data_IF_217379653135
#
_entry.id   IF_217379653135
#
_cell.length_a   1.000
_cell.length_b   1.000
_cell.length_c   1.000
_cell.angle_alpha   90.00
_cell.angle_beta   90.00
_cell.angle_gamma   90.00
#
_symmetry.space_group_name_H-M   'P 1'
#
loop_
_entity.id
_entity.type
_entity.pdbx_description
1 polymer ?
#
# COMPACT_ATOMS: atom_id res chain seq x y z
N UNK A 1 -0.53 -14.36 5.96
CA UNK A 1 -0.72 -12.59 6.77
C UNK A 1 -1.32 -11.89 5.06
N UNK A 2 -2.44 -11.35 5.36
CA UNK A 2 -2.65 -10.25 4.58
C UNK A 2 -2.70 -8.83 5.06
N UNK A 3 -1.59 -8.22 4.95
CA UNK A 3 -0.96 -7.18 5.33
C UNK A 3 -1.64 -5.83 4.44
N UNK A 4 -2.48 -5.34 5.75
CA UNK A 4 -2.90 -3.79 5.30
C UNK A 4 -1.94 -2.94 5.13
N UNK A 5 -1.38 -2.07 4.49
CA UNK A 5 -0.64 -1.27 4.64
C UNK A 5 -1.17 0.14 5.22
N UNK A 6 -2.27 0.58 4.98
CA UNK A 6 -2.91 1.97 5.88
C UNK A 6 -3.33 1.63 7.40
N UNK A 7 -3.07 -0.33 7.65
CA UNK A 7 -4.12 0.13 9.02
C UNK A 7 -2.48 -0.12 9.71
N UNK A 8 -2.14 -0.68 8.77
CA UNK A 8 0.08 -1.23 9.98
C UNK A 8 0.01 0.19 10.08
N UNK A 9 0.10 1.66 9.29
CA UNK A 9 0.99 2.79 9.85
C UNK A 9 -0.22 2.92 10.60
N UNK A 10 -1.48 2.83 10.30
CA UNK A 10 -2.24 3.80 11.94
C UNK A 10 -2.01 3.82 12.95
N UNK A 11 -1.72 2.08 12.83
CA UNK A 11 -1.33 1.23 14.22
C UNK A 11 0.04 1.75 14.85
N UNK A 12 0.74 2.76 14.17
CA UNK A 12 1.97 3.05 14.50
C UNK A 12 3.34 2.30 14.27
N UNK A 13 3.30 1.88 13.08
CA UNK A 13 4.41 1.07 12.61
C UNK A 13 4.46 2.33 11.22
N UNK A 14 6.20 2.25 11.07
CA UNK A 14 6.69 3.41 10.32
C UNK A 14 6.26 2.85 9.35
N UNK A 15 7.22 3.23 7.50
CA UNK A 15 7.08 3.08 6.28
C UNK A 15 7.58 1.80 6.45
N UNK A 16 9.18 2.11 7.28
CA UNK A 16 9.99 0.98 6.52
C UNK A 16 9.71 -0.19 7.52
N UNK A 17 9.13 -0.24 9.03
CA UNK A 17 8.46 -0.71 10.10
C UNK A 17 7.56 -1.77 9.05
N UNK A 18 6.72 -1.27 8.28
CA UNK A 18 5.65 -2.12 6.84
C UNK A 18 6.91 -3.08 6.03
N UNK A 19 7.85 -2.24 5.66
CA UNK A 19 8.68 -3.20 4.29
C UNK A 19 9.62 -4.27 5.30
N UNK A 20 9.64 -4.29 6.52
CA UNK A 20 10.20 -5.06 7.51
C UNK A 20 9.59 -6.20 7.74
N UNK A 21 8.17 -6.07 8.19
CA UNK A 21 7.41 -7.12 8.44
C UNK A 21 7.58 -8.14 6.94
N UNK A 22 7.38 -7.34 5.95
CA UNK A 22 7.58 -8.14 4.61
C UNK A 22 8.48 -9.22 5.03
N UNK A 23 9.79 -8.91 4.72
CA UNK A 23 11.21 -8.97 5.19
C UNK A 23 11.36 -10.32 6.13
N UNK A 24 10.59 -9.91 7.24
CA UNK A 24 10.31 -11.16 8.60
C UNK A 24 9.78 -12.33 8.34
N UNK A 25 8.58 -11.89 7.16
CA UNK A 25 7.57 -13.21 6.65
C UNK A 25 7.78 -13.52 5.94
N UNK A 26 9.01 -14.19 4.91
CA UNK A 26 8.92 -14.67 3.44
C UNK A 26 7.95 -15.56 3.03
N UNK A 27 7.62 -15.38 1.66
CA UNK A 27 6.31 -16.34 0.90
C UNK A 27 5.20 -16.34 1.99
N UNK A 28 4.80 -15.21 2.96
CA UNK A 28 4.00 -14.95 3.63
C UNK A 28 2.54 -14.13 3.11
N UNK A 29 2.70 -13.17 2.64
CA UNK A 29 2.11 -12.17 1.96
C UNK A 29 1.49 -12.79 0.57
N UNK A 30 0.83 -13.69 0.66
CA UNK A 30 0.52 -13.93 -0.69
C UNK A 30 -1.38 -12.94 -1.17
N UNK A 31 -1.79 -12.22 -0.33
CA UNK A 31 -2.53 -10.95 -0.70
C UNK A 31 -2.29 -10.04 0.36
N UNK A 32 -2.14 -8.31 -0.29
CA UNK A 32 -1.78 -7.45 0.57
C UNK A 32 -3.05 -5.93 -0.18
N UNK A 33 -3.23 -5.68 1.01
CA UNK A 33 -3.99 -4.49 0.88
C UNK A 33 -3.46 -3.12 0.89
N UNK A 34 -3.22 -2.68 -0.41
CA UNK A 34 -2.86 -1.51 -0.75
C UNK A 34 -3.78 0.15 -0.38
N UNK A 35 -3.71 0.47 0.79
CA UNK A 35 -4.36 1.50 1.60
C UNK A 35 -3.04 2.67 1.64
N UNK A 36 -3.59 3.72 1.13
CA UNK A 36 -2.21 4.83 1.50
C UNK A 36 -2.37 5.43 3.08
N UNK A 37 -1.40 5.90 4.20
CA UNK A 37 -1.46 6.37 5.02
C UNK A 37 -0.68 7.80 4.73
N UNK A 38 -1.22 9.26 5.82
CA UNK A 38 -0.77 10.51 5.52
C UNK A 38 -1.04 10.75 6.68
N UNK A 39 0.04 11.34 7.41
CA UNK A 39 -0.35 12.40 8.90
C UNK A 39 -1.00 13.56 8.58
N UNK A 40 -1.14 14.13 7.17
CA UNK A 40 -1.75 15.03 7.04
C UNK A 40 -3.29 15.23 6.27
N UNK A 41 -3.60 14.24 5.29
CA UNK A 41 -4.60 14.08 4.75
C UNK A 41 -5.24 12.65 4.68
N UNK A 42 -6.15 12.41 5.75
CA UNK A 42 -6.73 11.06 5.95
C UNK A 42 -7.07 10.39 4.37
N UNK A 43 -7.80 11.09 3.76
CA UNK A 43 -8.25 11.45 2.24
C UNK A 43 -6.96 10.83 0.91
N UNK A 44 -5.82 11.01 1.57
CA UNK A 44 -5.05 10.54 0.70
C UNK A 44 -4.68 9.16 -0.81
N UNK A 45 -4.36 9.76 -1.84
CA UNK A 45 -4.96 8.30 -2.68
C UNK A 45 -3.69 7.78 -2.50
N UNK A 46 -3.21 6.63 -3.26
CA UNK A 46 -1.97 5.96 -3.53
C UNK A 46 -0.84 6.91 -4.41
N UNK A 47 -0.08 6.71 -3.20
CA UNK A 47 1.18 8.05 -3.94
C UNK A 47 1.19 8.94 -3.87
N UNK A 48 0.21 9.50 -2.44
CA UNK A 48 -0.06 11.26 -2.21
C UNK A 48 0.48 11.11 -0.44
N UNK A 49 0.62 10.03 -0.10
CA UNK A 49 0.87 9.95 0.82
C UNK A 49 2.55 9.14 1.33
N UNK A 50 2.76 8.97 2.36
CA UNK A 50 4.30 8.47 3.47
C UNK A 50 4.57 7.16 3.12
N UNK A 51 3.45 6.13 2.58
CA UNK A 51 3.85 4.71 2.47
C UNK A 51 5.06 4.92 1.26
N UNK A 52 6.32 3.81 1.96
CA UNK A 52 7.25 3.54 0.66
C UNK A 52 6.78 2.79 -0.47
N UNK A 53 5.77 3.06 -1.29
CA UNK A 53 5.41 1.89 -2.57
C UNK A 53 6.51 1.31 -3.23
N UNK A 54 7.27 2.06 -3.33
CA UNK A 54 8.46 1.28 -4.94
C UNK A 54 8.93 -0.05 -3.87
N UNK A 55 9.21 0.50 -3.09
CA UNK A 55 10.12 -0.66 -1.78
C UNK A 55 9.00 -1.73 -1.56
N UNK A 56 8.27 -1.59 -1.18
CA UNK A 56 7.00 -2.18 -1.10
C UNK A 56 6.45 -3.16 -1.71
N UNK A 57 6.39 -3.07 -3.20
CA UNK A 57 5.84 -3.43 -4.33
C UNK A 57 7.01 -4.72 -4.24
N UNK A 58 8.16 -3.93 -4.64
CA UNK A 58 9.34 -5.05 -5.08
C UNK A 58 10.03 -5.86 -3.99
N UNK A 59 9.82 -5.69 -2.65
CA UNK A 59 9.61 -6.86 -1.40
C UNK A 59 8.19 -7.72 -1.56
N UNK A 60 7.36 -7.14 -1.95
CA UNK A 60 6.26 -8.18 -2.16
C UNK A 60 6.48 -9.42 -3.76
N UNK A 61 6.89 -8.43 -4.71
CA UNK A 61 7.51 -9.22 -5.76
C UNK A 61 8.58 -10.58 -5.34
N UNK A 62 9.34 -10.38 -4.54
CA UNK A 62 10.93 -11.28 -4.99
C UNK A 62 10.65 -11.66 -2.99
N UNK A 63 9.97 -11.41 -2.20
CA UNK A 63 9.90 -11.78 -0.68
C UNK A 63 8.81 -12.22 -0.28
N UNK A 64 7.78 -11.58 -0.32
CA UNK A 64 6.83 -11.52 -0.09
C UNK A 64 5.61 -12.98 -0.43
N UNK A 65 6.04 -13.29 -1.60
CA UNK A 65 5.08 -14.46 -2.21
C UNK A 65 4.12 -14.17 -2.94
N UNK A 66 4.08 -12.74 -3.10
CA UNK A 66 2.85 -11.74 -3.41
C UNK A 66 2.32 -12.71 -4.78
N UNK A 67 0.63 -12.78 -4.61
CA UNK A 67 0.16 -12.82 -5.68
C UNK A 67 -1.28 -12.15 -6.18
N UNK A 68 -1.73 -11.20 -5.73
CA UNK A 68 -2.77 -10.27 -5.56
C UNK A 68 -2.24 -8.82 -4.48
N UNK A 69 -2.39 -7.69 -5.49
CA UNK A 69 -2.82 -6.54 -4.73
C UNK A 69 -3.82 -5.76 -4.85
N UNK A 70 -4.60 -5.33 -3.94
CA UNK A 70 -6.32 -5.37 -3.44
C UNK A 70 -6.21 -3.78 -3.52
N UNK A 71 -6.42 -2.65 -3.93
CA UNK A 71 -6.33 -1.51 -3.76
C UNK A 71 -7.75 -1.11 -2.92
N UNK A 72 -7.22 -0.79 -1.84
CA UNK A 72 -8.33 -0.26 -0.32
C UNK A 72 -8.26 1.10 -0.76
N UNK A 73 -9.61 1.55 -0.67
CA UNK A 73 -9.72 3.00 0.00
C UNK A 73 -11.23 3.49 0.07
N UNK A 74 -10.57 3.61 1.79
CA UNK A 74 -12.48 4.25 2.18
C UNK A 74 -12.69 5.85 2.75
N UNK A 75 -11.55 6.42 2.40
CA UNK A 75 -11.66 8.18 3.35
C UNK A 75 -12.04 8.83 1.39
N UNK A 76 -12.44 9.83 1.42
CA UNK A 76 -12.53 10.00 0.26
C UNK A 76 -12.58 11.42 -0.40
N UNK A 77 -11.65 12.08 -1.00
CA UNK A 77 -10.84 13.63 -1.31
C UNK A 77 -12.31 13.74 -2.75
N UNK A 78 -13.06 13.03 -3.48
CA UNK A 78 -13.33 12.79 -4.42
C UNK A 78 -14.39 11.56 -4.55
N UNK A 79 -15.38 11.12 -5.83
CA UNK A 79 -16.77 10.31 -5.57
C UNK A 79 -15.38 8.79 -5.52
N UNK A 80 -16.17 7.74 -4.85
CA UNK A 80 -15.98 6.45 -4.45
C UNK A 80 -14.69 5.87 -5.86
N UNK A 81 -15.92 6.19 -6.68
CA UNK A 81 -15.20 5.14 -8.02
C UNK A 81 -14.19 6.82 -8.75
N UNK A 82 -14.15 7.59 -8.54
CA UNK A 82 -12.80 8.49 -8.93
C UNK A 82 -12.05 8.14 -8.07
N UNK A 83 -12.08 8.04 -7.48
CA UNK A 83 -10.78 8.09 -5.96
C UNK A 83 -10.11 6.04 -6.38
N UNK A 84 -10.83 5.36 -6.72
CA UNK A 84 -10.39 3.87 -6.96
C UNK A 84 -9.53 4.14 -8.53
N UNK A 85 -10.29 4.74 -9.45
CA UNK A 85 -9.63 5.17 -10.77
C UNK A 85 -8.24 5.86 -10.03
N UNK A 86 -7.82 6.81 -9.88
CA UNK A 86 -7.03 7.38 -9.53
C UNK A 86 -5.92 6.70 -8.79
N UNK A 87 -6.47 5.70 -7.53
CA UNK A 87 -5.44 4.80 -6.96
C UNK A 87 -4.55 4.20 -7.97
N UNK A 88 -5.47 3.54 -8.90
CA UNK A 88 -5.46 2.47 -10.13
C UNK A 88 -4.30 3.10 -11.16
N UNK A 89 -4.41 4.55 -11.36
CA UNK A 89 -3.30 4.98 -12.33
C UNK A 89 -2.45 5.44 -11.54
N UNK A 90 -2.40 6.00 -10.38
CA UNK A 90 -0.77 6.22 -9.80
C UNK A 90 -0.16 5.03 -9.42
N UNK A 91 -0.75 3.60 -9.01
CA UNK A 91 -0.16 2.56 -8.49
C UNK A 91 0.29 2.38 -10.16
N UNK A 92 -0.09 2.17 -11.37
CA UNK A 92 0.74 2.07 -12.67
C UNK A 92 1.59 2.92 -12.63
N UNK A 93 1.75 3.90 -12.57
CA UNK A 93 2.99 4.91 -12.61
C UNK A 93 4.15 4.37 -11.54
N UNK A 94 3.57 4.04 -10.41
CA UNK A 94 4.71 3.23 -9.35
C UNK A 94 5.11 2.43 -9.92
N UNK A 95 4.54 1.30 -10.74
CA UNK A 95 4.61 -0.08 -10.86
C UNK A 95 5.93 -0.18 -12.70
N UNK A 96 5.25 0.31 -12.94
CA UNK A 96 6.17 0.53 -14.74
C UNK A 96 7.40 1.69 -14.88
N UNK A 97 7.99 2.07 -13.75
CA UNK A 97 9.59 2.89 -13.44
C UNK A 97 10.10 2.28 -12.63
#
# INVERSE_FOLDING_TARGET
>A
MQLDTGNAMHGGVSPEGVLDIIRRYPGRAKSVHLKEFSSRDERALIGEGEMMWKDFIELCKTVGGTEWYIIEHETYAYTPLECVKRCLENLKRIVQH
#
